data_IF_691593572976
#
_entry.id   IF_691593572976
#
_cell.length_a   1.000
_cell.length_b   1.000
_cell.length_c   1.000
_cell.angle_alpha   90.00
_cell.angle_beta   90.00
_cell.angle_gamma   90.00
#
_symmetry.space_group_name_H-M   'P 1'
#
loop_
_entity.id
_entity.type
_entity.pdbx_description
1 polymer ?
#
# COMPACT_ATOMS: atom_id res chain seq x y z
N UNK A 1 -75.87 9.64 15.02
CA UNK A 1 -74.86 10.20 14.98
C UNK A 1 -73.96 8.62 14.30
N UNK A 2 -73.07 8.68 13.60
CA UNK A 2 -72.87 7.27 12.47
C UNK A 2 -71.27 7.94 12.97
N UNK A 3 -70.74 6.54 13.79
CA UNK A 3 -69.11 6.48 14.45
C UNK A 3 -68.02 5.86 13.07
N UNK A 4 -67.34 7.18 12.53
CA UNK A 4 -66.33 6.62 11.68
C UNK A 4 -65.29 5.27 12.39
N UNK A 5 -65.40 4.63 11.29
CA UNK A 5 -64.26 3.27 11.31
C UNK A 5 -62.79 3.29 10.96
N UNK A 6 -61.67 4.25 11.69
CA UNK A 6 -60.43 4.29 11.39
C UNK A 6 -59.60 2.91 10.85
N UNK A 7 -59.71 2.80 9.53
CA UNK A 7 -58.84 1.96 8.77
C UNK A 7 -57.13 1.86 9.01
N UNK A 8 -56.74 0.90 9.72
CA UNK A 8 -55.23 0.76 9.58
C UNK A 8 -54.69 0.61 8.33
N UNK A 9 -54.11 1.12 7.85
CA UNK A 9 -53.18 0.43 6.63
C UNK A 9 -52.35 -0.16 6.98
N UNK A 10 -51.74 -1.96 6.77
CA UNK A 10 -51.32 -2.30 7.13
C UNK A 10 -49.93 -1.80 6.23
N UNK A 11 -48.68 -1.88 6.39
CA UNK A 11 -47.43 -1.39 6.14
C UNK A 11 -46.84 -2.68 6.30
N UNK A 12 -47.00 -3.63 4.96
CA UNK A 12 -45.97 -4.55 4.47
C UNK A 12 -44.93 -3.80 4.10
N UNK A 13 -43.90 -4.43 5.34
CA UNK A 13 -42.27 -4.30 5.06
C UNK A 13 -41.39 -4.99 4.05
N UNK A 14 -41.69 -3.89 3.16
CA UNK A 14 -40.80 -4.77 1.76
C UNK A 14 -39.35 -5.00 2.40
N UNK A 15 -39.09 -6.24 2.00
CA UNK A 15 -37.76 -7.19 2.42
C UNK A 15 -36.98 -6.16 0.69
N UNK A 16 -36.05 -5.13 1.23
CA UNK A 16 -34.98 -4.81 -0.01
C UNK A 16 -34.42 -6.40 -0.74
N UNK A 17 -35.30 -6.42 -1.89
CA UNK A 17 -34.81 -6.89 -2.84
C UNK A 17 -33.65 -6.97 -4.05
N UNK A 18 -32.54 -7.76 -3.50
CA UNK A 18 -31.49 -7.18 -4.21
C UNK A 18 -31.72 -7.96 -5.77
N UNK A 19 -31.64 -6.57 -6.63
CA UNK A 19 -32.75 -6.98 -7.60
C UNK A 19 -31.12 -7.98 -8.36
N UNK A 20 -31.41 -8.64 -9.07
CA UNK A 20 -30.75 -9.38 -9.97
C UNK A 20 -29.63 -8.65 -11.05
N UNK A 21 -30.11 -7.73 -11.29
CA UNK A 21 -29.87 -6.75 -12.30
C UNK A 21 -28.13 -6.32 -12.00
N UNK A 22 -28.54 -5.72 -10.58
CA UNK A 22 -27.42 -5.16 -9.62
C UNK A 22 -26.20 -6.24 -8.93
N UNK A 23 -26.79 -7.54 -9.05
CA UNK A 23 -25.51 -8.51 -8.75
C UNK A 23 -24.84 -9.02 -9.80
N UNK A 24 -25.43 -8.52 -10.58
CA UNK A 24 -24.59 -9.29 -12.26
C UNK A 24 -23.50 -8.22 -12.49
N UNK A 25 -24.01 -6.93 -12.46
CA UNK A 25 -23.65 -5.44 -12.37
C UNK A 25 -22.16 -5.41 -11.84
N UNK A 26 -22.29 -5.55 -10.11
CA UNK A 26 -20.98 -5.60 -9.01
C UNK A 26 -20.37 -6.90 -9.49
N UNK A 27 -20.53 -7.97 -10.19
CA UNK A 27 -19.93 -9.01 -10.15
C UNK A 27 -18.80 -8.70 -11.70
N UNK A 28 -19.49 -8.02 -12.48
CA UNK A 28 -18.71 -7.53 -13.77
C UNK A 28 -17.77 -6.86 -13.44
N UNK A 29 -17.88 -5.89 -12.04
CA UNK A 29 -17.29 -4.43 -12.02
C UNK A 29 -15.60 -5.07 -11.51
N UNK A 30 -16.18 -6.37 -10.16
CA UNK A 30 -14.80 -6.76 -9.32
C UNK A 30 -14.25 -7.53 -10.56
N UNK A 31 -14.96 -7.98 -11.23
CA UNK A 31 -13.98 -9.17 -12.48
C UNK A 31 -12.60 -9.37 -12.47
N UNK A 32 -12.39 -7.84 -13.25
CA UNK A 32 -10.92 -7.42 -13.54
C UNK A 32 -10.11 -7.99 -12.12
N UNK A 33 -10.32 -7.58 -11.08
CA UNK A 33 -9.96 -8.23 -9.69
C UNK A 33 -9.41 -9.64 -9.04
N UNK A 34 -9.89 -10.24 -10.16
CA UNK A 34 -9.77 -11.87 -9.97
C UNK A 34 -9.86 -12.42 -8.53
N UNK A 35 -10.48 -11.95 -7.56
CA UNK A 35 -10.50 -12.15 -6.18
C UNK A 35 -10.99 -13.19 -5.65
N UNK A 36 -11.35 -14.41 -6.45
CA UNK A 36 -11.77 -15.37 -6.11
C UNK A 36 -10.56 -16.54 -6.59
N UNK A 37 -9.56 -15.95 -7.17
CA UNK A 37 -8.62 -17.09 -8.00
C UNK A 37 -7.74 -16.39 -7.15
N UNK A 38 -7.36 -15.14 -6.39
CA UNK A 38 -6.54 -14.46 -5.32
C UNK A 38 -6.56 -15.41 -3.93
N UNK A 39 -8.10 -15.20 -3.77
CA UNK A 39 -8.12 -16.25 -2.59
C UNK A 39 -7.69 -17.48 -2.41
N UNK A 40 -8.33 -18.12 -3.14
CA UNK A 40 -7.77 -20.15 -3.78
C UNK A 40 -5.98 -19.81 -3.94
N UNK A 41 -5.27 -18.88 -4.60
CA UNK A 41 -4.00 -18.63 -4.35
C UNK A 41 -4.06 -19.02 -2.78
N UNK A 42 -4.03 -17.41 -2.56
CA UNK A 42 -3.32 -17.87 -1.03
C UNK A 42 -3.40 -18.85 -0.13
N UNK A 43 -4.67 -19.97 0.29
CA UNK A 43 -5.13 -21.15 1.00
C UNK A 43 -3.92 -22.35 0.06
N UNK A 44 -3.97 -22.28 -0.85
CA UNK A 44 -2.87 -23.58 -1.32
C UNK A 44 -1.77 -22.97 -1.84
N UNK A 45 -1.02 -22.05 -1.77
CA UNK A 45 0.13 -21.46 -1.48
C UNK A 45 0.99 -21.48 -0.01
N UNK A 46 -0.45 -21.57 1.17
CA UNK A 46 -0.32 -22.13 2.46
C UNK A 46 -0.69 -23.32 2.42
N UNK A 47 -0.29 -24.41 2.02
CA UNK A 47 -0.94 -26.04 1.64
C UNK A 47 -2.42 -25.78 2.47
N UNK A 48 -2.97 -25.37 2.99
CA UNK A 48 -4.57 -25.55 3.66
C UNK A 48 -5.34 -25.78 3.10
N UNK A 49 -6.70 -26.77 3.78
CA UNK A 49 -7.74 -27.16 2.80
C UNK A 49 -8.78 -26.02 3.64
N UNK A 50 -9.96 -26.52 2.78
CA UNK A 50 -11.22 -25.58 3.39
C UNK A 50 -11.43 -25.59 4.43
N UNK A 51 -11.31 -26.30 5.52
CA UNK A 51 -11.87 -26.66 6.43
C UNK A 51 -11.23 -25.98 7.50
N UNK A 52 -9.82 -25.96 7.25
CA UNK A 52 -8.54 -25.41 8.18
C UNK A 52 -8.72 -23.75 8.08
N UNK A 53 -8.80 -23.45 6.79
CA UNK A 53 -9.10 -21.98 6.49
C UNK A 53 -10.86 -21.43 7.26
N UNK A 54 -11.83 -22.26 6.97
CA UNK A 54 -12.53 -22.02 7.57
C UNK A 54 -12.56 -21.96 9.18
N UNK A 55 -11.75 -22.74 9.57
CA UNK A 55 -11.37 -22.58 11.69
C UNK A 55 -10.57 -21.34 11.60
N UNK A 56 -9.87 -21.07 11.36
CA UNK A 56 -8.90 -19.37 11.50
C UNK A 56 -9.61 -18.15 11.04
N UNK A 57 -10.49 -18.03 9.66
CA UNK A 57 -11.40 -17.00 9.55
C UNK A 57 -12.61 -17.05 10.37
N UNK A 58 -13.56 -18.30 11.14
CA UNK A 58 -14.90 -18.02 11.70
C UNK A 58 -15.69 -17.77 10.60
N UNK A 59 -15.11 -18.52 8.93
CA UNK A 59 -16.28 -18.80 7.82
C UNK A 59 -16.72 -20.56 7.98
N UNK A 60 -17.68 -20.41 7.37
CA UNK A 60 -18.27 -22.06 6.80
C UNK A 60 -17.13 -22.55 5.30
N UNK A 61 -16.92 -23.75 6.22
CA UNK A 61 -16.20 -24.10 4.17
C UNK A 61 -16.79 -23.85 3.41
N UNK A 62 -18.37 -24.33 3.17
CA UNK A 62 -19.15 -24.22 2.51
C UNK A 62 -19.31 -22.67 1.46
N UNK A 63 -19.24 -21.84 2.61
CA UNK A 63 -18.92 -20.21 2.46
C UNK A 63 -17.63 -19.85 1.42
N UNK A 64 -16.40 -20.35 1.95
CA UNK A 64 -15.27 -20.16 1.01
C UNK A 64 -15.18 -20.79 0.08
N UNK A 65 -15.61 -21.87 -0.40
CA UNK A 65 -15.59 -22.71 -1.45
C UNK A 65 -16.60 -21.89 -2.41
N UNK A 66 -17.60 -21.19 -2.45
CA UNK A 66 -18.62 -20.18 -2.96
C UNK A 66 -17.96 -19.29 -3.53
N UNK A 67 -17.23 -18.61 -2.43
CA UNK A 67 -15.99 -17.33 -2.63
C UNK A 67 -14.89 -18.23 -3.27
N UNK A 68 -14.16 -18.99 -4.02
CA UNK A 68 -13.06 -19.30 -4.46
C UNK A 68 -13.24 -19.91 -5.92
N UNK A 69 -15.01 -20.14 -5.61
CA UNK A 69 -15.17 -20.81 -7.12
C UNK A 69 -16.48 -18.82 -8.08
N UNK A 70 -16.05 -18.25 -7.76
CA UNK A 70 -16.94 -16.68 -7.71
C UNK A 70 -18.51 -16.76 -7.86
N UNK A 71 -19.17 -17.86 -7.20
CA UNK A 71 -20.34 -18.09 -6.89
C UNK A 71 -21.00 -17.01 -5.87
N UNK A 72 -19.88 -16.45 -5.17
CA UNK A 72 -20.54 -15.66 -4.40
C UNK A 72 -19.54 -14.29 -4.01
N UNK A 73 -20.10 -13.21 -3.64
CA UNK A 73 -19.10 -11.67 -3.83
C UNK A 73 -18.59 -11.79 -2.92
N UNK A 74 -17.45 -11.53 -2.16
CA UNK A 74 -17.13 -11.19 -0.35
C UNK A 74 -17.55 -9.85 -0.31
N UNK A 75 -18.07 -9.86 0.71
CA UNK A 75 -17.92 -8.38 1.46
C UNK A 75 -16.84 -7.25 2.50
N UNK A 76 -16.48 -6.55 2.71
CA UNK A 76 -15.17 -6.05 3.05
C UNK A 76 -15.06 -6.60 4.76
N UNK A 77 -15.78 -6.85 5.33
CA UNK A 77 -15.43 -7.87 6.54
C UNK A 77 -14.83 -9.24 5.90
N UNK A 78 -15.75 -9.90 5.21
CA UNK A 78 -14.95 -11.05 4.76
C UNK A 78 -13.59 -10.75 4.21
N UNK A 79 -13.50 -9.91 3.48
CA UNK A 79 -12.04 -9.65 2.93
C UNK A 79 -10.95 -9.51 4.25
N UNK A 80 -11.41 -8.82 5.16
CA UNK A 80 -10.46 -8.32 6.06
C UNK A 80 -10.49 -9.43 6.63
N UNK A 81 -11.31 -10.64 7.21
CA UNK A 81 -10.94 -12.28 7.97
C UNK A 81 -9.74 -12.40 6.71
N UNK A 82 -9.86 -12.85 6.11
CA UNK A 82 -9.14 -13.30 5.08
C UNK A 82 -7.70 -13.06 5.30
N UNK A 83 -7.84 -11.75 4.71
CA UNK A 83 -6.78 -10.69 4.75
C UNK A 83 -5.61 -10.80 5.75
N UNK A 84 -6.18 -10.93 7.15
CA UNK A 84 -5.52 -11.28 8.45
C UNK A 84 -5.04 -12.51 8.76
N UNK A 85 -5.96 -13.63 8.10
CA UNK A 85 -4.96 -14.76 8.32
C UNK A 85 -3.76 -15.13 7.50
N UNK A 86 -4.35 -14.71 6.48
CA UNK A 86 -2.83 -14.40 5.14
C UNK A 86 -1.55 -13.58 5.73
N UNK A 87 -2.04 -13.08 6.40
CA UNK A 87 -1.20 -11.37 6.54
C UNK A 87 -1.11 -10.48 5.24
N UNK A 88 -1.94 -10.25 4.65
CA UNK A 88 -1.96 -9.91 3.55
C UNK A 88 -2.83 -8.44 3.42
N UNK A 89 -2.48 -6.91 2.83
CA UNK A 89 -3.68 -5.94 2.43
C UNK A 89 -4.69 -6.14 2.18
N UNK A 90 -5.84 -5.06 2.32
CA UNK A 90 -6.86 -5.38 1.54
C UNK A 90 -6.51 -4.92 0.17
N UNK A 91 -5.62 -3.88 -0.32
CA UNK A 91 -4.91 -3.47 -1.79
C UNK A 91 -4.59 -5.22 -2.17
N UNK A 92 -4.01 -5.99 -1.91
CA UNK A 92 -3.99 -7.90 -2.33
C UNK A 92 -5.10 -8.10 -3.59
N UNK A 93 -6.36 -7.30 -2.51
CA UNK A 93 -7.50 -8.06 -3.19
C UNK A 93 -8.22 -7.31 -4.62
N UNK A 94 -7.80 -6.04 -4.45
CA UNK A 94 -8.12 -4.95 -5.46
C UNK A 94 -7.33 -4.65 -6.52
N UNK A 95 -5.73 -4.77 -6.49
CA UNK A 95 -4.65 -5.14 -7.97
C UNK A 95 -5.53 -5.48 -8.63
N UNK A 96 -5.59 -4.69 -10.16
CA UNK A 96 -5.93 -5.41 -11.15
C UNK A 96 -4.71 -6.39 -11.70
N UNK A 97 -4.47 -7.39 -11.77
CA UNK A 97 -3.56 -8.70 -12.53
C UNK A 97 -3.55 -8.13 -13.92
N UNK A 98 -4.65 -7.51 -15.14
CA UNK A 98 -4.42 -7.01 -16.29
C UNK A 98 -3.47 -5.87 -16.47
N UNK A 99 -3.78 -5.25 -15.15
CA UNK A 99 -3.07 -3.29 -15.18
C UNK A 99 -1.81 -3.99 -14.63
N UNK A 100 -1.29 -4.80 -14.38
CA UNK A 100 0.32 -5.11 -14.13
C UNK A 100 1.54 -4.55 -14.58
N UNK A 101 1.85 -3.70 -14.62
CA UNK A 101 2.66 -3.04 -15.57
C UNK A 101 4.20 -3.51 -15.17
N UNK A 102 4.51 -4.37 -15.95
CA UNK A 102 5.86 -5.57 -15.30
C UNK A 102 7.18 -3.76 -16.04
N UNK A 103 6.71 -3.59 -16.85
CA UNK A 103 7.69 -2.39 -17.13
C UNK A 103 7.25 -0.99 -16.60
N UNK A 104 7.71 -0.10 -16.05
CA UNK A 104 7.51 1.52 -15.82
C UNK A 104 8.65 2.14 -16.25
N UNK A 105 8.44 2.88 -16.94
CA UNK A 105 9.32 4.16 -17.23
C UNK A 105 8.75 5.53 -16.93
N UNK A 106 9.91 6.23 -15.85
CA UNK A 106 9.20 7.20 -15.09
C UNK A 106 10.69 7.88 -15.86
N UNK A 107 9.67 10.00 -17.16
CA UNK A 107 10.75 10.35 -17.28
C UNK A 107 10.73 11.46 -16.51
N UNK A 108 11.80 12.06 -16.26
CA UNK A 108 12.17 13.08 -15.26
C UNK A 108 11.24 14.37 -15.26
N UNK A 109 10.47 14.64 -16.29
CA UNK A 109 9.58 15.72 -16.02
C UNK A 109 7.93 15.23 -15.72
N UNK A 110 7.91 13.72 -15.32
CA UNK A 110 6.80 13.20 -14.79
C UNK A 110 6.91 12.64 -13.58
N UNK A 111 7.96 12.63 -12.88
CA UNK A 111 8.32 12.49 -11.49
C UNK A 111 7.32 13.11 -10.32
N UNK A 112 6.93 11.87 -9.60
CA UNK A 112 6.26 12.84 -8.27
C UNK A 112 7.32 13.39 -7.37
N UNK A 113 6.85 14.44 -6.76
CA UNK A 113 8.04 15.19 -5.89
C UNK A 113 7.58 15.29 -4.49
N UNK A 114 8.08 14.81 -3.55
CA UNK A 114 7.11 15.03 -1.57
C UNK A 114 8.46 15.41 -1.24
N UNK A 115 8.17 16.40 -0.43
CA UNK A 115 6.60 16.77 -0.43
C UNK A 115 6.19 17.58 -1.48
N UNK A 116 5.39 17.62 -1.58
CA UNK A 116 4.36 17.66 -2.72
C UNK A 116 4.36 19.54 -2.73
N UNK A 117 4.69 20.07 -1.69
CA UNK A 117 4.75 22.22 -2.23
C UNK A 117 5.90 22.10 -1.29
N UNK A 118 6.82 22.41 -2.03
CA UNK A 118 8.19 23.10 -2.29
C UNK A 118 8.25 24.13 -1.04
N UNK A 119 7.52 24.72 -0.83
CA UNK A 119 7.38 25.64 -0.09
C UNK A 119 7.66 25.72 1.28
N UNK A 120 7.63 24.28 1.64
CA UNK A 120 7.89 24.15 3.55
C UNK A 120 9.57 24.48 3.46
N UNK A 121 9.98 25.56 4.00
CA UNK A 121 11.11 26.18 3.88
C UNK A 121 11.96 25.71 4.75
N UNK A 122 12.03 24.86 5.24
CA UNK A 122 12.91 23.87 6.14
C UNK A 122 12.92 22.16 6.17
N UNK A 123 12.57 21.74 5.02
CA UNK A 123 12.87 20.32 4.64
C UNK A 123 14.32 20.36 4.25
N UNK A 124 14.58 19.27 4.83
CA UNK A 124 16.32 18.63 4.66
C UNK A 124 16.57 18.29 3.35
N UNK A 125 15.43 17.32 3.18
CA UNK A 125 15.25 16.95 1.91
C UNK A 125 14.10 16.92 0.85
N UNK A 126 14.05 16.86 -0.21
CA UNK A 126 12.58 16.19 -0.87
C UNK A 126 13.23 14.96 -2.05
N UNK A 127 11.84 14.36 -2.33
CA UNK A 127 12.70 13.22 -3.33
C UNK A 127 11.52 13.11 -4.60
N UNK A 128 12.12 13.03 -5.26
CA UNK A 128 11.37 12.25 -7.08
C UNK A 128 11.26 10.93 -6.81
N UNK A 129 9.93 10.37 -6.94
CA UNK A 129 10.08 8.96 -7.13
C UNK A 129 9.95 8.31 -8.49
N UNK A 130 11.25 7.18 -8.67
CA UNK A 130 11.41 6.91 -10.14
C UNK A 130 10.43 5.75 -10.20
N UNK A 131 9.54 5.26 -9.29
CA UNK A 131 8.87 3.79 -9.70
C UNK A 131 7.64 4.24 -9.44
N UNK A 132 6.65 5.58 -9.61
CA UNK A 132 5.59 6.04 -8.99
C UNK A 132 4.49 4.98 -10.54
N UNK A 133 4.88 4.97 -11.44
CA UNK A 133 3.76 3.67 -12.11
C UNK A 133 4.02 2.35 -12.24
N UNK A 134 4.61 2.06 -11.63
CA UNK A 134 4.68 0.57 -11.61
C UNK A 134 3.85 0.17 -10.42
N UNK A 135 3.02 -1.04 -10.62
CA UNK A 135 2.20 -1.33 -9.85
C UNK A 135 2.74 -2.27 -9.27
N UNK A 136 2.22 -2.97 -7.89
CA UNK A 136 2.79 -4.08 -6.63
C UNK A 136 4.30 -4.08 -6.89
N UNK A 137 4.97 -2.54 -6.54
CA UNK A 137 6.45 -2.11 -6.11
C UNK A 137 6.91 -3.18 -5.33
N UNK A 138 8.10 -3.61 -5.16
CA UNK A 138 8.57 -4.77 -4.42
C UNK A 138 9.23 -3.57 -3.52
N UNK A 139 9.92 -2.84 -3.66
CA UNK A 139 10.92 -1.65 -3.06
C UNK A 139 10.50 -0.39 -4.12
N UNK A 140 10.73 1.00 -3.58
CA UNK A 140 10.26 1.94 -3.86
C UNK A 140 11.76 2.58 -4.41
N UNK A 141 11.84 3.39 -5.37
CA UNK A 141 13.29 4.21 -5.65
C UNK A 141 13.16 5.38 -5.62
N UNK A 142 13.72 6.30 -5.52
CA UNK A 142 13.88 7.51 -5.02
C UNK A 142 15.04 8.40 -5.70
N UNK A 143 14.84 9.70 -6.67
CA UNK A 143 15.74 10.58 -6.40
C UNK A 143 15.65 11.40 -5.41
N UNK A 144 16.91 11.52 -4.17
CA UNK A 144 16.44 12.32 -3.12
C UNK A 144 17.95 13.77 -3.33
N UNK A 145 17.34 14.64 -3.22
CA UNK A 145 17.70 15.73 -3.02
C UNK A 145 17.69 16.44 -1.44
N UNK A 146 19.21 16.76 -0.74
CA UNK A 146 19.47 17.03 0.21
C UNK A 146 20.04 18.60 0.52
N UNK A 147 19.31 19.10 1.23
CA UNK A 147 19.86 20.13 1.70
C UNK A 147 20.72 20.92 3.23
N UNK A 148 21.29 21.83 3.13
CA UNK A 148 22.05 21.83 3.95
C UNK A 148 21.12 22.47 5.28
N UNK A 149 20.95 21.52 6.72
CA UNK A 149 20.06 22.00 7.71
C UNK A 149 21.03 22.08 9.01
N UNK A 150 20.44 22.91 9.84
CA UNK A 150 21.01 22.59 11.29
C UNK A 150 20.61 21.63 12.06
N UNK A 151 21.43 21.56 12.69
CA UNK A 151 20.80 19.78 14.00
C UNK A 151 20.32 19.96 14.72
N UNK A 152 20.04 20.96 15.06
CA UNK A 152 18.22 21.53 15.89
C UNK A 152 17.33 21.52 15.55
N UNK A 153 17.31 21.86 13.56
CA UNK A 153 15.91 21.44 12.66
C UNK A 153 16.32 19.80 12.05
N UNK A 154 17.03 19.13 12.30
CA UNK A 154 16.93 17.97 11.60
C UNK A 154 16.53 16.41 12.18
N UNK A 155 15.18 16.57 10.99
CA UNK A 155 13.91 15.55 11.56
C UNK A 155 14.56 14.24 11.65
N UNK A 156 14.95 13.51 12.65
CA UNK A 156 14.79 11.66 11.84
C UNK A 156 13.38 11.38 11.85
N UNK A 157 13.80 10.56 11.05
CA UNK A 157 12.40 8.91 10.66
C UNK A 157 13.02 7.87 10.74
N UNK A 158 12.13 7.19 10.47
CA UNK A 158 11.98 5.49 10.17
C UNK A 158 11.10 5.03 9.89
N UNK A 159 11.07 3.87 9.10
CA UNK A 159 10.41 2.98 8.37
C UNK A 159 10.64 1.31 8.26
N UNK A 160 9.62 0.76 8.05
CA UNK A 160 9.92 -0.87 8.69
C UNK A 160 10.68 -1.27 7.09
N UNK A 161 11.53 -2.09 7.27
CA UNK A 161 12.83 -2.60 6.35
C UNK A 161 13.93 -2.18 6.11
N UNK A 162 14.84 -1.90 5.28
CA UNK A 162 15.93 -1.74 4.81
C UNK A 162 15.98 -0.07 3.65
N UNK A 163 17.32 0.45 3.86
CA UNK A 163 17.55 1.25 2.99
C UNK A 163 18.75 1.08 2.31
N UNK A 164 18.88 1.52 1.18
CA UNK A 164 20.45 1.35 0.23
C UNK A 164 20.03 3.03 -0.52
N UNK A 165 20.91 3.57 0.03
CA UNK A 165 21.55 4.81 -0.33
C UNK A 165 23.15 4.96 -1.50
N UNK A 166 22.96 5.22 -2.87
CA UNK A 166 23.66 6.01 -3.18
C UNK A 166 24.27 6.87 -3.90
N UNK A 167 25.30 7.63 -3.22
CA UNK A 167 25.35 8.91 -3.54
C UNK A 167 25.70 9.51 -4.56
N UNK A 168 25.00 10.00 -5.66
CA UNK A 168 25.55 10.78 -7.04
C UNK A 168 27.07 11.92 -6.81
N UNK A 169 26.11 12.67 -5.87
CA UNK A 169 26.69 14.15 -5.96
C UNK A 169 26.92 14.43 -4.50
N UNK A 170 27.71 15.38 -4.38
CA UNK A 170 28.09 16.20 -2.83
C UNK A 170 28.67 15.66 -2.34
N UNK A 171 28.28 15.87 -0.39
CA UNK A 171 28.74 15.20 0.58
C UNK A 171 27.13 15.11 2.05
N UNK A 172 27.06 13.90 1.75
CA UNK A 172 25.79 13.61 2.90
C UNK A 172 26.35 12.98 3.91
N UNK A 173 25.86 13.45 5.31
CA UNK A 173 25.77 13.24 6.53
C UNK A 173 24.63 12.67 7.03
N UNK A 174 24.49 11.36 7.80
CA UNK A 174 23.58 10.50 7.53
C UNK A 174 23.97 9.95 9.47
N UNK A 175 22.67 10.10 9.93
CA UNK A 175 23.12 9.99 11.44
C UNK A 175 22.25 8.83 11.33
N UNK A 176 22.73 7.92 12.25
CA UNK A 176 21.78 6.66 12.02
C UNK A 176 21.67 5.86 13.55
N UNK A 177 20.99 5.95 14.46
CA UNK A 177 20.61 6.30 15.88
C UNK A 177 21.87 7.21 16.68
N UNK A 178 22.50 6.74 17.08
CA UNK A 178 23.59 7.97 17.69
C UNK A 178 24.95 7.72 17.05
N UNK A 179 25.14 7.12 15.56
CA UNK A 179 26.35 7.03 14.36
C UNK A 179 25.80 8.13 13.58
N UNK A 180 26.70 8.75 13.28
CA UNK A 180 27.02 9.63 12.35
C UNK A 180 28.20 9.61 11.31
N UNK A 181 27.68 9.00 9.65
CA UNK A 181 28.11 8.58 8.58
C UNK A 181 28.28 9.83 8.12
N UNK A 182 29.77 9.85 7.22
CA UNK A 182 29.73 10.94 6.14
C UNK A 182 30.37 10.11 5.13
N UNK A 183 28.82 10.13 3.66
CA UNK A 183 29.93 10.04 2.53
C UNK A 183 30.35 11.33 1.03
N UNK A 184 30.69 10.66 0.53
CA UNK A 184 31.22 11.45 -0.75
C UNK A 184 30.50 11.18 -1.89
N UNK A 185 30.79 11.38 -3.02
CA UNK A 185 29.99 11.28 -4.41
C UNK A 185 30.95 9.84 -5.07
N UNK A 186 29.71 8.65 -5.06
CA UNK A 186 30.58 7.72 -5.11
C UNK A 186 30.51 6.43 -4.13
N UNK A 187 30.31 7.05 -2.66
CA UNK A 187 30.24 6.00 -1.84
C UNK A 187 28.15 5.54 -1.48
N UNK A 188 28.60 4.10 -0.98
CA UNK A 188 26.78 3.70 -0.37
C UNK A 188 27.08 3.26 0.54
N UNK A 189 25.70 3.35 1.58
CA UNK A 189 25.67 2.48 2.83
C UNK A 189 24.02 1.94 2.81
N UNK A 190 23.97 0.94 3.38
CA UNK A 190 23.05 0.06 3.63
C UNK A 190 22.92 -0.19 5.18
N UNK A 191 21.34 -0.14 5.07
CA UNK A 191 21.04 -0.46 6.84
C UNK A 191 19.59 -0.58 6.94
N UNK A 192 19.24 -0.80 7.78
CA UNK A 192 18.05 -1.65 8.65
C UNK A 192 16.75 -0.01 8.98
N UNK A 193 16.33 -0.02 8.42
CA UNK A 193 15.56 1.46 8.47
C UNK A 193 14.91 1.53 9.33
N UNK A 194 14.08 0.73 10.37
CA UNK A 194 13.35 0.96 11.52
C UNK A 194 14.48 1.64 12.48
N UNK A 195 15.71 1.60 12.14
CA UNK A 195 16.69 2.29 13.17
C UNK A 195 16.60 4.19 12.80
N UNK A 196 16.08 5.20 13.64
CA UNK A 196 15.81 6.67 13.23
C UNK A 196 16.80 6.86 12.86
N UNK A 197 16.91 7.34 11.60
CA UNK A 197 18.15 8.15 10.96
C UNK A 197 17.31 9.42 9.89
N UNK A 198 18.64 10.53 9.63
CA UNK A 198 18.48 11.52 9.15
C UNK A 198 19.60 11.72 8.48
N UNK A 199 19.32 12.83 7.33
CA UNK A 199 19.81 13.23 6.43
C UNK A 199 20.47 15.03 6.57
N UNK A 200 21.93 15.06 5.85
CA UNK A 200 21.75 16.53 5.84
C UNK A 200 22.76 16.96 4.96
N UNK A 201 23.11 17.58 3.59
CA UNK A 201 24.02 18.00 2.71
C UNK A 201 25.14 18.27 3.18
N UNK A 202 26.56 18.56 3.64
CA UNK A 202 27.48 18.64 4.32
C UNK A 202 27.93 20.44 3.77
N UNK A 203 28.04 20.13 2.47
CA UNK A 203 28.52 21.46 1.74
C UNK A 203 26.77 21.58 0.75
N UNK A 204 26.50 23.22 0.68
CA UNK A 204 25.46 23.55 -0.14
C UNK A 204 24.20 22.54 -0.56
N UNK A 205 23.85 22.67 -1.69
CA UNK A 205 22.31 22.86 -2.20
C UNK A 205 22.18 21.24 -3.06
N UNK A 206 23.70 21.25 -3.48
CA UNK A 206 24.19 20.14 -4.80
C UNK A 206 23.79 19.03 -3.88
N UNK A 207 23.84 18.19 -3.39
CA UNK A 207 23.60 16.71 -2.89
C UNK A 207 21.96 16.07 -3.22
N UNK A 208 22.46 14.89 -3.92
CA UNK A 208 21.64 14.11 -4.88
C UNK A 208 21.90 12.64 -4.92
N UNK A 209 21.61 11.77 -4.33
CA UNK A 209 21.62 10.29 -4.15
C UNK A 209 20.28 9.62 -4.47
N UNK A 210 20.22 8.50 -5.03
CA UNK A 210 19.45 7.38 -5.47
C UNK A 210 19.32 6.56 -4.13
N UNK A 211 18.02 6.45 -3.77
CA UNK A 211 17.32 5.95 -2.15
C UNK A 211 16.43 4.75 -2.88
N UNK A 212 16.88 3.83 -2.39
CA UNK A 212 16.27 2.63 -2.77
C UNK A 212 15.29 2.12 -1.31
N UNK A 213 14.83 1.61 -0.78
CA UNK A 213 14.07 1.21 0.48
C UNK A 213 13.12 0.04 -0.08
N UNK A 214 12.84 -1.16 0.74
CA UNK A 214 12.17 -2.35 0.92
C UNK A 214 11.34 -1.68 2.18
N UNK A 215 10.22 -1.32 1.76
CA UNK A 215 9.48 -1.34 3.03
C UNK A 215 8.16 -2.12 3.03
N UNK A 216 7.14 -2.52 4.08
CA UNK A 216 6.46 -3.46 4.21
C UNK A 216 5.00 -2.63 3.11
N UNK A 217 4.33 -3.34 1.95
CA UNK A 217 3.79 -2.91 1.55
C UNK A 217 2.50 -2.90 2.30
N UNK A 218 2.46 -1.67 3.14
CA UNK A 218 1.33 -1.97 3.91
C UNK A 218 -0.13 -2.25 3.07
#
# INVERSE_FOLDING_TARGET
MKAAKKSAGNLKRRKAGEHPETIGAIQESIRPYAIAEKLRGLRLRKSMGLAQLAEHTGMSAAMLSKLENARLVPTLPTLVRIALVFNVGLDYFFTDQRRRHVVAISRKGERRKFPADPKESHVAWHFESLDFRANERKLNGYLAHFHPVSEEKLASHFHPGVELLYLIEGELEITIGTEVHRLSAGDAIYFDSIQKHAYRSVVGDNCTAVVVTTGSTV
#
